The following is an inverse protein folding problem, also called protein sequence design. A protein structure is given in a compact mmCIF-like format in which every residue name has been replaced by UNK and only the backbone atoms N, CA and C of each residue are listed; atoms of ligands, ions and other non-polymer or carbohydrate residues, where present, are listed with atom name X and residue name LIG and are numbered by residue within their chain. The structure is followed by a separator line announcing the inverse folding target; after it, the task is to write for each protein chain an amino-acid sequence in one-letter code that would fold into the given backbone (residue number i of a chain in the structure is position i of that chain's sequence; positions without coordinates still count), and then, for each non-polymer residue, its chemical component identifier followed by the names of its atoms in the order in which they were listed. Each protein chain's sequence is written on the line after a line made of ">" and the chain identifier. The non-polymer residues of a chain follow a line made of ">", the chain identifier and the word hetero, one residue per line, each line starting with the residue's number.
data_IF_253232987519
#
_entry.id   IF_253232987519
#
_cell.length_a   1.000
_cell.length_b   1.000
_cell.length_c   1.000
_cell.angle_alpha   90.00
_cell.angle_beta   90.00
_cell.angle_gamma   90.00
#
_symmetry.space_group_name_H-M   'P 1'
#
loop_
_entity.id
_entity.type
_entity.pdbx_description
1 polymer ?
#
# COMPACT_ATOMS: atom_id res chain seq x y z
N UNK A 1 -22.24 -13.76 -24.80
CA UNK A 1 -22.23 -13.44 -23.66
C UNK A 1 -22.58 -14.54 -22.54
N UNK A 2 -22.46 -15.93 -22.78
CA UNK A 2 -22.44 -16.54 -21.90
C UNK A 2 -21.16 -17.24 -20.75
N UNK A 3 -19.93 -16.79 -21.32
CA UNK A 3 -18.92 -17.10 -20.96
C UNK A 3 -17.74 -16.05 -20.30
N UNK A 4 -19.01 -14.91 -20.16
CA UNK A 4 -18.26 -13.71 -19.05
C UNK A 4 -18.74 -14.03 -17.79
N UNK A 5 -20.04 -14.57 -17.50
CA UNK A 5 -20.56 -14.74 -16.35
C UNK A 5 -20.02 -15.84 -15.77
N UNK A 6 -19.60 -17.07 -15.97
CA UNK A 6 -19.05 -18.52 -15.67
C UNK A 6 -17.63 -17.34 -14.88
N UNK A 7 -16.50 -16.36 -15.49
CA UNK A 7 -15.78 -15.89 -14.82
C UNK A 7 -15.55 -15.62 -13.36
N UNK A 8 -16.69 -14.80 -13.12
CA UNK A 8 -17.01 -13.54 -12.60
C UNK A 8 -17.54 -15.15 -10.74
N UNK A 9 -18.07 -16.38 -11.39
CA UNK A 9 -18.33 -17.04 -10.38
C UNK A 9 -17.32 -17.88 -9.97
N UNK A 10 -15.89 -17.81 -10.45
CA UNK A 10 -14.51 -18.45 -10.44
C UNK A 10 -14.05 -17.51 -8.59
N UNK A 11 -14.34 -16.13 -8.61
CA UNK A 11 -13.57 -15.24 -7.50
C UNK A 11 -14.41 -15.76 -6.30
N UNK A 12 -15.24 -16.30 -6.08
CA UNK A 12 -16.25 -16.26 -4.56
C UNK A 12 -15.90 -17.69 -4.33
N UNK A 13 -15.37 -18.86 -5.05
CA UNK A 13 -15.36 -20.32 -4.35
C UNK A 13 -14.03 -20.73 -4.07
N UNK A 14 -12.94 -20.18 -3.15
CA UNK A 14 -12.04 -20.81 -2.58
C UNK A 14 -11.86 -19.86 -1.24
N UNK A 15 -12.68 -20.08 -0.06
CA UNK A 15 -12.32 -19.71 1.12
C UNK A 15 -12.87 -20.80 1.89
N UNK A 16 -12.16 -22.52 1.41
CA UNK A 16 -12.38 -23.42 2.26
C UNK A 16 -10.86 -23.48 3.35
N UNK A 17 -11.21 -23.27 4.48
CA UNK A 17 -9.72 -23.59 5.88
C UNK A 17 -8.94 -24.21 5.24
N UNK A 18 -7.59 -24.09 5.06
CA UNK A 18 -6.45 -24.90 5.78
C UNK A 18 -5.61 -23.85 6.64
N UNK A 19 -5.37 -23.99 7.65
CA UNK A 19 -4.99 -23.42 8.83
C UNK A 19 -3.59 -23.67 8.80
N UNK A 20 -2.18 -22.91 8.41
CA UNK A 20 -1.12 -23.30 8.01
C UNK A 20 -0.10 -21.90 9.03
N UNK A 21 0.60 -22.16 9.46
CA UNK A 21 1.38 -20.90 10.48
C UNK A 21 2.09 -20.06 9.74
N UNK A 22 1.51 -18.57 9.78
CA UNK A 22 1.99 -18.02 9.35
C UNK A 22 3.20 -17.34 9.31
N UNK A 23 3.84 -17.74 10.19
CA UNK A 23 5.42 -17.90 10.74
C UNK A 23 6.29 -18.39 9.49
N UNK A 24 5.80 -19.32 9.01
CA UNK A 24 6.94 -20.02 8.08
C UNK A 24 7.22 -19.56 6.97
N UNK A 25 6.10 -18.47 6.29
CA UNK A 25 6.40 -17.43 5.20
C UNK A 25 6.91 -16.66 5.48
N UNK A 26 7.07 -16.19 6.55
CA UNK A 26 8.11 -14.55 6.75
C UNK A 26 9.07 -14.47 6.67
N UNK A 27 10.25 -15.56 6.42
CA UNK A 27 11.68 -15.46 6.57
C UNK A 27 11.70 -15.58 4.95
N UNK A 28 10.80 -16.20 4.06
CA UNK A 28 10.83 -16.20 2.86
C UNK A 28 11.46 -15.15 2.11
N UNK A 29 11.02 -13.85 2.31
CA UNK A 29 11.59 -12.31 2.03
C UNK A 29 12.67 -11.61 2.55
N UNK A 30 12.91 -12.25 3.50
CA UNK A 30 14.57 -11.82 4.50
C UNK A 30 15.58 -12.02 3.33
N UNK A 31 16.45 -10.75 3.17
CA UNK A 31 17.59 -10.55 2.82
C UNK A 31 18.92 -11.18 4.09
N UNK A 32 19.72 -12.30 3.77
CA UNK A 32 20.41 -13.05 4.82
C UNK A 32 21.81 -11.73 4.93
N UNK A 33 22.00 -11.71 6.37
CA UNK A 33 22.68 -10.72 6.56
C UNK A 33 22.53 -9.20 6.99
N UNK A 34 21.15 -9.23 6.44
CA UNK A 34 20.64 -7.39 6.59
C UNK A 34 20.06 -7.22 7.69
N UNK A 35 20.63 -6.20 8.69
CA UNK A 35 19.83 -5.68 9.92
C UNK A 35 18.24 -5.10 9.88
N UNK A 36 17.93 -5.80 11.06
CA UNK A 36 16.34 -5.27 11.10
C UNK A 36 15.72 -3.86 11.66
N UNK A 37 15.09 -3.17 11.46
CA UNK A 37 15.22 -1.91 11.88
C UNK A 37 14.07 -2.23 13.57
N UNK A 38 14.71 -1.49 14.46
CA UNK A 38 14.02 -1.31 15.87
C UNK A 38 12.75 -0.09 15.96
N UNK A 39 11.58 -0.59 16.59
CA UNK A 39 11.24 1.11 16.13
C UNK A 39 11.67 1.51 17.63
N UNK A 40 11.35 2.98 17.65
CA UNK A 40 12.20 4.03 19.26
C UNK A 40 10.90 3.54 19.93
N UNK A 41 9.79 3.74 19.69
CA UNK A 41 8.63 3.12 20.37
C UNK A 41 7.38 2.90 19.22
N UNK A 42 6.63 2.42 20.44
CA UNK A 42 5.18 2.17 19.48
C UNK A 42 3.84 2.85 20.31
N UNK A 43 2.92 3.27 19.78
CA UNK A 43 2.09 4.20 20.28
C UNK A 43 0.47 3.64 19.88
N UNK A 44 -0.26 3.75 20.72
CA UNK A 44 -1.82 3.98 20.37
C UNK A 44 -2.63 4.58 19.70
N UNK A 45 -2.93 4.65 18.54
CA UNK A 45 -3.25 5.95 17.85
C UNK A 45 -4.69 5.85 18.02
N UNK A 46 -5.49 4.67 17.95
CA UNK A 46 -6.93 4.69 17.88
C UNK A 46 -7.75 3.37 19.08
N UNK A 47 -9.21 3.78 19.04
CA UNK A 47 -9.67 2.40 19.94
C UNK A 47 -10.52 2.10 19.39
N UNK A 48 -11.04 1.03 19.13
CA UNK A 48 -11.99 0.49 18.26
C UNK A 48 -13.04 -0.70 19.35
N UNK A 49 -14.50 -0.76 18.50
CA UNK A 49 -15.07 -1.53 19.32
C UNK A 49 -14.20 -3.05 19.75
N UNK A 50 -13.75 -3.78 18.45
CA UNK A 50 -13.06 -4.84 18.44
C UNK A 50 -11.55 -4.97 18.75
N UNK A 51 -11.17 -3.37 18.93
CA UNK A 51 -9.64 -4.16 19.02
C UNK A 51 -9.00 -2.39 19.71
N UNK A 52 -8.25 -2.13 20.01
CA UNK A 52 -6.85 -1.23 19.86
C UNK A 52 -5.96 -1.33 18.60
N UNK A 53 -5.73 -0.11 18.27
CA UNK A 53 -5.30 -0.10 16.77
C UNK A 53 -3.41 0.82 17.23
N UNK A 54 -1.86 0.29 17.07
CA UNK A 54 -0.95 0.73 17.44
C UNK A 54 -0.20 1.06 16.32
N UNK A 55 0.85 1.74 16.34
CA UNK A 55 1.67 2.25 15.08
C UNK A 55 3.37 1.94 16.19
N UNK A 56 3.88 1.97 15.09
CA UNK A 56 5.59 1.83 15.42
C UNK A 56 5.91 2.68 14.82
N UNK A 57 6.92 3.65 15.08
CA UNK A 57 7.83 4.75 15.30
C UNK A 57 9.29 3.97 14.62
N UNK A 58 10.03 4.33 13.61
CA UNK A 58 11.33 4.30 13.09
C UNK A 58 11.54 4.99 12.71
N UNK A 59 12.88 6.44 13.74
CA UNK A 59 13.06 7.29 13.46
C UNK A 59 14.25 7.06 12.24
N UNK A 60 14.78 8.11 11.29
CA UNK A 60 15.62 8.26 11.04
C UNK A 60 16.93 7.72 11.41
N UNK A 61 17.93 6.85 10.65
CA UNK A 61 19.01 6.35 11.38
C UNK A 61 20.08 7.68 11.69
N UNK A 62 20.75 7.62 12.76
CA UNK A 62 21.69 8.50 13.32
C UNK A 62 22.65 8.88 12.61
N UNK A 63 23.06 10.12 12.49
CA UNK A 63 23.83 10.44 11.37
C UNK A 63 23.38 10.37 9.44
N UNK A 64 22.09 9.94 9.39
CA UNK A 64 21.61 9.71 7.74
C UNK A 64 21.67 11.37 7.57
N UNK A 65 21.61 12.12 6.37
CA UNK A 65 20.85 13.00 5.62
C UNK A 65 19.68 13.06 5.66
N UNK A 66 19.07 13.65 6.77
CA UNK A 66 17.45 14.30 7.08
C UNK A 66 17.15 15.41 5.62
N UNK A 67 17.98 15.76 4.81
CA UNK A 67 17.16 16.74 4.15
C UNK A 67 18.16 16.82 2.65
N UNK A 68 17.43 16.86 1.81
CA UNK A 68 18.12 16.84 0.33
C UNK A 68 17.52 18.69 -0.19
N UNK A 69 18.82 19.53 -0.38
CA UNK A 69 18.47 20.89 -1.41
C UNK A 69 17.61 21.60 -0.15
N UNK A 70 18.01 21.32 1.08
CA UNK A 70 17.11 22.00 2.14
C UNK A 70 15.75 21.67 2.77
N UNK A 71 15.24 20.84 1.55
CA UNK A 71 14.29 20.46 1.95
C UNK A 71 14.30 19.06 3.01
N UNK A 72 13.41 19.09 4.23
CA UNK A 72 13.27 17.85 4.87
C UNK A 72 12.96 16.70 4.10
N UNK A 73 13.24 15.24 4.29
CA UNK A 73 12.85 14.06 3.64
C UNK A 73 11.62 14.27 4.31
N UNK A 74 10.56 13.33 3.36
CA UNK A 74 9.10 12.81 4.28
C UNK A 74 8.88 11.83 4.83
N UNK A 75 8.02 12.14 5.58
CA UNK A 75 8.07 10.69 6.85
C UNK A 75 7.35 9.83 6.02
N UNK A 76 7.08 8.22 6.05
CA UNK A 76 6.70 7.47 5.46
C UNK A 76 5.18 6.82 6.82
N UNK A 77 4.14 6.63 5.85
CA UNK A 77 3.02 6.32 6.35
C UNK A 77 2.77 4.86 6.48
N UNK A 78 3.19 3.29 6.58
CA UNK A 78 2.92 1.56 6.00
C UNK A 78 2.54 1.30 6.96
N UNK A 79 1.15 0.50 5.53
CA UNK A 79 -0.03 -0.52 5.81
C UNK A 79 0.71 -1.90 5.44
N UNK A 80 0.65 -2.92 6.32
CA UNK A 80 1.28 -4.31 5.97
C UNK A 80 0.16 -5.10 4.77
N UNK A 81 0.73 -5.83 4.45
CA UNK A 81 -0.65 -7.12 3.53
C UNK A 81 -0.88 -8.06 4.55
N UNK A 82 -1.73 -8.80 3.72
CA UNK A 82 -2.15 -9.81 4.43
C UNK A 82 -3.56 -10.30 4.12
N UNK A 83 -4.06 -9.14 2.84
CA UNK A 83 -5.83 -9.95 2.65
C UNK A 83 -6.76 -9.34 3.21
N UNK A 84 -6.28 -8.65 4.34
CA UNK A 84 -7.48 -8.06 5.08
C UNK A 84 -8.15 -8.82 5.88
N UNK A 85 -7.41 -10.09 6.06
CA UNK A 85 -7.55 -11.27 7.00
C UNK A 85 -6.47 -11.56 8.26
N UNK A 86 -5.22 -11.12 7.76
CA UNK A 86 -4.26 -11.65 8.74
C UNK A 86 -2.63 -10.27 8.02
N UNK A 87 -2.12 -10.83 9.25
CA UNK A 87 -0.61 -9.60 8.91
C UNK A 87 -0.79 -9.00 10.50
N UNK A 88 0.32 -8.49 10.46
CA UNK A 88 0.93 -7.48 11.63
C UNK A 88 2.06 -6.57 10.99
N UNK A 89 2.41 -5.31 11.46
CA UNK A 89 3.06 -4.08 10.79
C UNK A 89 4.71 -4.64 11.15
N UNK A 90 5.23 -5.92 12.08
CA UNK A 90 6.09 -5.95 11.86
C UNK A 90 6.79 -6.98 11.74
N UNK A 91 6.39 -7.12 10.79
CA UNK A 91 7.41 -8.49 9.70
C UNK A 91 8.55 -8.57 9.64
N UNK A 92 9.74 -9.42 10.15
CA UNK A 92 10.93 -9.17 9.57
C UNK A 92 11.53 -8.38 8.17
N UNK A 93 11.05 -8.34 7.03
CA UNK A 93 11.14 -8.10 5.90
C UNK A 93 10.41 -7.23 5.63
N UNK A 94 9.40 -6.33 6.13
CA UNK A 94 9.27 -4.86 6.59
C UNK A 94 10.83 -4.23 7.28
N UNK A 95 10.51 -5.18 8.59
CA UNK A 95 11.78 -4.17 8.98
C UNK A 95 13.08 -4.17 8.30
N UNK A 96 13.40 -5.54 7.40
CA UNK A 96 15.00 -5.10 7.05
C UNK A 96 14.19 -3.21 5.49
N UNK A 97 13.28 -3.70 5.07
CA UNK A 97 12.65 -2.37 4.00
C UNK A 97 12.78 -1.24 4.79
N UNK A 98 12.16 -1.11 6.39
CA UNK A 98 12.57 -0.18 6.97
C UNK A 98 13.75 0.61 7.23
N UNK A 99 14.35 -0.30 7.34
CA UNK A 99 16.35 -0.03 7.52
C UNK A 99 16.46 0.79 6.58
N UNK A 100 16.51 0.25 5.49
CA UNK A 100 17.06 1.07 4.39
C UNK A 100 16.71 2.49 3.81
N UNK A 101 14.82 2.38 4.29
CA UNK A 101 14.48 3.90 4.42
C UNK A 101 15.21 4.87 5.66
N UNK A 102 15.11 4.44 6.67
CA UNK A 102 15.81 5.00 7.76
C UNK A 102 16.98 5.38 7.86
N UNK A 103 17.89 4.28 7.18
CA UNK A 103 19.62 4.61 6.98
C UNK A 103 19.82 5.62 5.65
N UNK A 104 18.81 6.12 4.79
CA UNK A 104 18.63 6.77 3.49
C UNK A 104 17.81 8.33 4.33
N UNK A 105 17.53 8.48 5.46
CA UNK A 105 17.01 9.32 6.60
C UNK A 105 15.44 10.03 6.39
N UNK A 106 14.68 8.85 5.67
CA UNK A 106 13.16 8.66 5.97
C UNK A 106 12.99 8.02 7.54
N UNK A 107 12.15 8.56 8.12
CA UNK A 107 11.22 8.22 9.18
C UNK A 107 10.17 7.39 8.51
N UNK A 108 9.80 5.98 9.49
CA UNK A 108 8.85 5.29 9.00
C UNK A 108 7.47 5.14 10.21
N UNK A 109 6.42 5.43 10.17
CA UNK A 109 5.52 4.95 10.92
C UNK A 109 4.61 3.67 10.03
N UNK A 110 4.92 2.81 10.56
CA UNK A 110 4.73 1.50 10.98
C UNK A 110 3.24 0.86 11.45
N UNK A 111 2.02 1.04 10.25
CA UNK A 111 0.63 0.64 11.28
C UNK A 111 -0.13 -0.36 11.54
N UNK A 112 -1.14 -0.25 12.26
CA UNK A 112 -1.73 -1.38 12.72
C UNK A 112 -2.96 -1.07 11.28
N UNK A 113 -4.05 -1.78 11.43
CA UNK A 113 -5.45 -1.43 10.69
C UNK A 113 -6.20 -2.90 10.79
N UNK A 114 -7.95 -2.37 10.85
CA UNK A 114 -8.66 -3.48 10.82
C UNK A 114 -8.70 -4.55 9.79
N UNK A 115 -8.40 -5.76 10.46
CA UNK A 115 -8.66 -6.82 9.44
C UNK A 115 -10.00 -7.05 9.28
N UNK A 116 -10.65 -6.88 7.83
CA UNK A 116 -12.53 -6.43 7.97
C UNK A 116 -12.47 -7.63 7.35
N UNK A 117 -11.79 -8.88 6.65
CA UNK A 117 -12.22 -10.19 6.27
C UNK A 117 -12.05 -11.26 7.23
N UNK A 118 -11.55 -10.92 8.53
CA UNK A 118 -11.30 -12.05 9.32
C UNK A 118 -12.14 -12.74 9.68
N UNK A 119 -12.60 -13.94 9.37
CA UNK A 119 -13.80 -14.78 10.02
C UNK A 119 -14.98 -14.58 9.10
N UNK A 120 -14.84 -13.60 8.17
CA UNK A 120 -15.78 -12.90 6.90
C UNK A 120 -16.15 -14.60 6.52
N UNK A 121 -17.18 -15.12 6.57
CA UNK A 121 -17.62 -16.33 5.70
C UNK A 121 -18.91 -16.00 4.28
N UNK A 122 -18.25 -14.65 3.32
CA UNK A 122 -19.06 -14.78 2.65
C UNK A 122 -18.54 -15.08 1.39
N UNK A 123 -19.59 -15.27 0.15
CA UNK A 123 -19.46 -15.59 -0.88
C UNK A 123 -20.78 -15.00 -2.42
N UNK A 124 -19.68 -15.10 -3.71
CA UNK A 124 -20.39 -14.22 -4.70
C UNK A 124 -20.83 -12.86 -4.55
N UNK A 125 -21.77 -12.13 -4.35
CA UNK A 125 -21.86 -10.53 -4.32
C UNK A 125 -21.90 -10.27 -3.02
N UNK A 126 -21.87 -11.11 -2.08
CA UNK A 126 -21.66 -10.90 -0.80
C UNK A 126 -20.38 -10.57 -0.64
N UNK A 127 -19.17 -11.10 -1.08
CA UNK A 127 -17.78 -10.99 -0.74
C UNK A 127 -16.99 -9.44 -1.42
N UNK A 128 -18.36 -9.10 -2.39
CA UNK A 128 -17.34 -7.95 -2.87
C UNK A 128 -18.62 -6.75 -1.63
N UNK A 129 -19.41 -7.13 -1.23
CA UNK A 129 -19.81 -5.66 0.20
C UNK A 129 -18.41 -6.13 1.39
N UNK A 130 -18.20 -6.93 1.24
CA UNK A 130 -17.43 -7.75 2.18
C UNK A 130 -16.00 -6.84 2.01
N UNK A 131 -15.18 -7.10 1.00
CA UNK A 131 -14.23 -6.04 0.51
C UNK A 131 -14.41 -4.74 0.71
N UNK A 132 -15.22 -4.34 -0.05
CA UNK A 132 -16.08 -2.66 0.14
C UNK A 132 -15.43 -2.80 1.47
N UNK A 133 -16.53 -3.03 2.43
CA UNK A 133 -15.80 -2.57 3.95
C UNK A 133 -14.95 -2.55 4.56
N UNK A 134 -13.84 -3.70 4.12
CA UNK A 134 -13.13 -4.02 4.72
C UNK A 134 -11.56 -3.01 3.90
N UNK A 135 -12.01 -2.57 2.86
CA UNK A 135 -10.99 -1.22 2.05
C UNK A 135 -11.21 -0.28 3.10
N UNK A 136 -13.04 0.15 3.24
CA UNK A 136 -13.49 1.23 3.98
C UNK A 136 -12.99 1.24 5.77
N UNK A 137 -12.73 0.84 6.25
CA UNK A 137 -12.17 0.62 7.46
C UNK A 137 -10.83 0.59 7.59
N UNK A 138 -10.53 -0.16 6.83
CA UNK A 138 -8.54 0.12 6.61
C UNK A 138 -8.35 1.76 6.29
N UNK A 139 -9.22 2.46 5.34
CA UNK A 139 -8.94 3.92 4.87
C UNK A 139 -9.32 4.51 6.60
N UNK A 140 -10.16 4.11 7.27
CA UNK A 140 -10.60 4.90 8.35
C UNK A 140 -9.76 4.93 9.23
N UNK A 141 -8.84 3.69 9.46
CA UNK A 141 -8.06 3.31 10.12
C UNK A 141 -6.44 3.80 9.80
N UNK A 142 -6.14 4.09 8.63
CA UNK A 142 -4.89 4.79 7.78
C UNK A 142 -5.12 6.27 8.29
N UNK A 143 -6.67 7.17 8.15
CA UNK A 143 -6.77 8.31 8.45
C UNK A 143 -6.43 8.82 9.96
N UNK A 144 -7.06 8.11 10.97
CA UNK A 144 -6.46 8.12 11.93
C UNK A 144 -5.08 8.06 12.53
N UNK A 145 -4.37 7.21 12.11
CA UNK A 145 -2.67 7.36 12.18
C UNK A 145 -2.67 8.29 11.53
N UNK A 146 -2.88 8.70 10.87
CA UNK A 146 -2.27 10.20 9.83
C UNK A 146 -2.46 11.43 10.37
N UNK A 147 -3.80 11.50 10.91
CA UNK A 147 -4.23 12.03 12.27
C UNK A 147 -3.65 12.36 13.49
N UNK A 148 -3.09 11.01 13.98
CA UNK A 148 -2.23 10.82 15.26
C UNK A 148 -1.04 11.40 14.70
N UNK A 149 -0.63 11.16 13.73
CA UNK A 149 0.85 11.57 13.62
C UNK A 149 0.90 13.09 13.02
N UNK A 150 -0.42 13.49 12.71
CA UNK A 150 -0.01 15.09 12.36
C UNK A 150 -0.04 15.99 13.58
N UNK A 151 -0.84 15.65 14.61
CA UNK A 151 -1.18 16.44 16.13
C UNK A 151 0.33 16.10 16.85
N UNK A 152 1.38 15.25 16.44
CA UNK A 152 2.01 14.81 17.38
C UNK A 152 3.29 15.10 16.91
N UNK A 153 3.30 16.06 15.37
CA UNK A 153 4.63 15.86 14.27
C UNK A 153 5.57 16.55 14.86
N UNK A 154 5.09 17.39 15.91
CA UNK A 154 6.87 17.66 16.72
C UNK A 154 7.44 16.92 17.33
N UNK A 155 6.63 15.84 17.99
CA UNK A 155 7.50 15.40 18.72
C UNK A 155 8.11 13.83 18.09
N UNK A 156 7.82 13.96 16.86
CA UNK A 156 8.45 12.86 16.32
C UNK A 156 9.38 13.51 15.23
N UNK A 157 9.59 14.97 15.18
CA UNK A 157 10.79 15.54 14.24
C UNK A 157 10.64 15.68 12.98
N UNK A 158 8.75 15.62 13.09
CA UNK A 158 8.53 15.50 11.16
C UNK A 158 7.74 16.17 10.87
N UNK A 159 7.71 17.06 9.11
CA UNK A 159 6.17 18.12 8.70
C UNK A 159 5.30 17.43 8.75
N UNK A 160 4.02 17.73 9.35
CA UNK A 160 3.17 17.32 8.67
C UNK A 160 2.47 17.59 7.59
N UNK A 161 2.65 18.20 6.77
CA UNK A 161 2.64 18.25 5.27
C UNK A 161 3.40 17.53 4.16
N UNK A 162 4.43 16.90 5.09
CA UNK A 162 5.41 15.63 4.30
C UNK A 162 5.29 14.48 4.23
N UNK A 163 4.25 13.89 4.76
CA UNK A 163 3.86 12.53 4.68
C UNK A 163 3.41 11.58 3.33
N UNK A 164 3.94 10.68 3.32
CA UNK A 164 4.03 9.66 2.17
C UNK A 164 2.95 8.17 2.58
N UNK A 165 2.26 8.25 1.69
CA UNK A 165 1.25 6.72 2.18
C UNK A 165 2.31 5.56 1.57
N UNK A 166 2.38 4.68 2.19
CA UNK A 166 2.77 3.55 1.57
C UNK A 166 2.12 2.14 2.00
N UNK A 167 2.07 1.20 1.83
CA UNK A 167 1.81 -0.06 1.41
C UNK A 167 1.89 -1.57 0.85
N UNK A 168 1.91 -2.48 1.18
CA UNK A 168 1.80 -3.45 0.62
C UNK A 168 0.35 -4.62 0.24
N UNK A 169 0.12 -5.19 -0.64
CA UNK A 169 -0.92 -5.99 -1.06
C UNK A 169 -2.48 -5.33 -0.80
N UNK A 170 -2.93 -5.81 0.17
CA UNK A 170 -4.19 -5.28 1.44
C UNK A 170 -3.83 -3.76 1.76
N UNK A 171 -2.85 -3.72 2.05
CA UNK A 171 -2.10 -2.52 2.34
C UNK A 171 -1.51 -1.31 1.44
N UNK A 172 -1.44 -1.84 0.40
CA UNK A 172 -1.16 -0.74 -0.63
C UNK A 172 -3.10 -0.33 -1.37
N UNK A 173 -3.90 -1.51 -1.52
CA UNK A 173 -4.77 -0.68 -1.33
C UNK A 173 -5.31 0.21 -0.48
N UNK A 174 -5.12 0.15 0.64
CA UNK A 174 -5.41 1.02 1.76
C UNK A 174 -4.99 2.41 1.56
N UNK A 175 -3.67 2.28 1.10
CA UNK A 175 -2.70 3.74 0.90
C UNK A 175 -3.29 4.15 -0.47
N UNK A 176 -3.46 3.90 -1.49
CA UNK A 176 -3.90 4.12 -2.63
C UNK A 176 -5.55 4.85 -2.77
N UNK A 177 -6.37 3.89 -1.82
CA UNK A 177 -7.71 4.30 -1.67
C UNK A 177 -7.84 5.33 -0.35
N UNK A 178 -6.65 5.52 0.68
CA UNK A 178 -6.98 6.80 1.46
C UNK A 178 -6.76 8.16 0.23
N UNK A 179 -5.67 7.99 -0.29
CA UNK A 179 -5.63 9.25 -1.20
C UNK A 179 -6.37 9.63 -2.00
N UNK A 180 -7.19 8.07 -2.25
CA UNK A 180 -8.48 8.32 -3.22
C UNK A 180 -9.60 9.11 -2.62
N UNK A 181 -10.00 8.40 -1.59
CA UNK A 181 -10.93 9.12 -0.90
C UNK A 181 -10.77 10.41 -0.34
N UNK A 182 -9.24 10.66 -0.10
CA UNK A 182 -9.01 12.75 0.05
C UNK A 182 -9.45 13.42 -0.94
N UNK A 183 -9.19 12.66 -2.02
CA UNK A 183 -9.09 13.40 -3.05
C UNK A 183 -10.17 13.59 -4.07
N UNK A 184 -11.34 12.88 -3.13
CA UNK A 184 -12.97 13.14 -3.74
C UNK A 184 -13.64 13.50 -2.53
N UNK A 185 -12.82 14.07 -1.39
CA UNK A 185 -13.50 14.63 -0.45
C UNK A 185 -14.71 13.78 0.15
N UNK A 186 -14.52 12.49 0.49
CA UNK A 186 -15.17 11.49 1.04
C UNK A 186 -15.26 11.63 2.34
N UNK A 187 -16.18 11.34 3.02
CA UNK A 187 -16.61 11.35 4.62
C UNK A 187 -15.51 10.73 5.31
N UNK A 188 -15.06 9.93 4.94
CA UNK A 188 -13.99 8.73 5.33
C UNK A 188 -12.88 9.83 6.13
N UNK A 189 -12.49 11.49 5.03
CA UNK A 189 -11.20 11.94 5.62
C UNK A 189 -11.82 12.74 6.53
N UNK A 190 -12.81 12.67 7.05
CA UNK A 190 -13.66 14.06 7.84
C UNK A 190 -12.41 14.22 8.93
N UNK A 191 -11.51 13.31 9.42
CA UNK A 191 -10.98 13.68 11.08
C UNK A 191 -9.04 14.37 10.34
N UNK A 192 -9.14 14.91 8.81
CA UNK A 192 -8.19 15.70 8.31
C UNK A 192 -8.51 17.19 8.27
N UNK A 193 -7.57 17.46 8.34
CA UNK A 193 -7.37 19.43 8.38
C UNK A 193 -8.04 19.25 7.20
N UNK A 194 -8.47 20.61 7.04
CA UNK A 194 -9.07 21.31 5.91
C UNK A 194 -7.33 21.77 4.72
N UNK A 195 -7.94 21.69 3.67
CA UNK A 195 -6.32 21.37 2.72
C UNK A 195 -5.54 20.42 2.72
N UNK A 196 -5.45 19.69 3.96
CA UNK A 196 -4.21 18.62 3.79
C UNK A 196 -4.34 17.76 2.75
N UNK A 197 -3.03 17.48 2.18
CA UNK A 197 -2.70 16.75 1.70
C UNK A 197 -1.41 15.83 1.39
N UNK A 198 -0.84 14.30 1.48
CA UNK A 198 -0.60 13.79 1.47
C UNK A 198 0.78 14.33 0.17
N UNK A 199 2.48 14.04 0.78
CA UNK A 199 3.54 14.27 -0.17
C UNK A 199 3.48 13.25 -1.88
N UNK A 200 2.63 12.23 -1.70
CA UNK A 200 3.39 10.73 -2.20
C UNK A 200 2.68 9.46 -1.82
N UNK A 201 2.44 8.72 -2.89
CA UNK A 201 1.90 7.36 -2.60
C UNK A 201 3.24 6.31 -3.16
N UNK A 202 3.62 5.18 -2.57
CA UNK A 202 3.80 4.79 -2.83
C UNK A 202 3.52 2.69 -2.59
N UNK A 203 2.88 2.26 -3.85
CA UNK A 203 1.74 0.91 -3.32
C UNK A 203 2.76 -0.04 -4.48
N UNK A 204 2.91 -1.52 -3.39
CA UNK A 204 3.57 -2.25 -3.81
C UNK A 204 2.22 -3.17 -4.13
N UNK A 205 2.06 -3.73 -5.55
CA UNK A 205 1.00 -4.65 -6.10
C UNK A 205 -0.52 -4.15 -5.29
N UNK A 206 -0.47 -2.62 -5.53
CA UNK A 206 -2.46 -2.14 -5.35
C UNK A 206 -2.93 -2.49 -5.87
N UNK A 207 -4.19 -1.84 -5.59
CA UNK A 207 -5.43 -1.32 -6.45
C UNK A 207 -6.11 -0.29 -5.53
N UNK A 208 -7.09 0.03 -6.71
CA UNK A 208 -8.44 1.20 -6.38
C UNK A 208 -9.75 0.41 -5.80
N UNK A 209 -10.40 0.42 -5.81
CA UNK A 209 -11.50 0.20 -5.67
C UNK A 209 -13.03 1.61 -5.81
N UNK A 210 -13.40 0.98 -7.12
CA UNK A 210 -14.52 2.57 -7.42
C UNK A 210 -15.70 1.44 -7.69
N UNK A 211 -16.90 2.30 -7.44
CA UNK A 211 -18.35 2.50 -7.90
C UNK A 211 -19.05 3.31 -9.43
N UNK A 212 -17.66 3.82 -9.90
CA UNK A 212 -18.03 4.84 -10.89
C UNK A 212 -17.29 4.15 -11.94
N UNK A 213 -16.99 2.55 -11.96
CA UNK A 213 -16.75 2.13 -13.34
C UNK A 213 -15.15 2.40 -14.32
N UNK A 214 -14.36 3.39 -13.24
CA UNK A 214 -13.20 3.85 -13.27
C UNK A 214 -12.73 4.80 -12.28
N UNK A 215 -11.43 4.60 -11.87
CA UNK A 215 -10.86 5.27 -11.09
C UNK A 215 -10.99 7.09 -11.64
N UNK A 216 -11.51 7.73 -11.23
CA UNK A 216 -11.97 9.39 -11.19
C UNK A 216 -11.79 10.44 -10.09
N UNK A 217 -10.61 10.66 -10.03
CA UNK A 217 -10.85 12.11 -9.01
C UNK A 217 -11.03 13.38 -9.16
N UNK A 218 -11.30 13.90 -8.23
CA UNK A 218 -12.43 15.62 -8.19
C UNK A 218 -10.78 16.23 -7.81
N UNK A 219 -9.96 16.02 -6.97
CA UNK A 219 -8.27 16.75 -6.95
C UNK A 219 -7.50 16.37 -7.73
N UNK A 220 -6.47 16.87 -8.14
CA UNK A 220 -5.30 16.52 -8.06
C UNK A 220 -4.17 15.67 -7.40
N UNK A 221 -4.47 13.95 -7.15
CA UNK A 221 -3.88 12.88 -6.36
C UNK A 221 -2.03 13.34 -6.28
N UNK A 222 -1.65 13.22 -4.82
CA UNK A 222 -0.27 13.33 -4.46
C UNK A 222 0.21 12.45 -5.72
N UNK A 223 1.55 12.96 -6.23
CA UNK A 223 2.21 11.76 -7.10
C UNK A 223 2.56 10.50 -6.23
N UNK A 224 2.44 9.05 -7.46
CA UNK A 224 2.28 8.09 -7.38
C UNK A 224 3.53 7.12 -7.63
N UNK A 225 3.89 6.01 -6.86
CA UNK A 225 4.62 5.11 -7.30
C UNK A 225 3.82 3.81 -7.02
N UNK A 226 3.88 3.00 -8.44
CA UNK A 226 3.06 2.02 -8.80
C UNK A 226 3.89 0.54 -9.07
N UNK A 227 4.10 -0.04 -8.25
CA UNK A 227 5.38 -1.56 -8.36
C UNK A 227 3.90 -2.58 -8.78
N UNK A 228 4.39 -3.15 -9.63
CA UNK A 228 3.30 -4.68 -9.69
C UNK A 228 4.18 -5.70 -10.99
N UNK A 229 3.91 -6.68 -10.31
CA UNK A 229 4.16 -7.59 -11.50
C UNK A 229 2.94 -7.91 -12.53
N UNK A 230 3.22 -7.71 -14.22
CA UNK A 230 2.38 -8.25 -14.67
C UNK A 230 1.50 -8.94 -14.77
N UNK A 231 1.90 -10.34 -14.46
CA UNK A 231 1.01 -11.77 -13.90
C UNK A 231 0.72 -11.38 -12.56
N UNK A 232 0.55 -10.38 -11.99
CA UNK A 232 -0.66 -9.97 -10.56
C UNK A 232 -2.20 -10.96 -11.22
N UNK A 233 -2.88 -11.73 -9.96
CA UNK A 233 -3.80 -12.31 -9.89
C UNK A 233 -4.39 -12.15 -8.61
N UNK A 234 -4.06 -12.10 -7.71
CA UNK A 234 -4.29 -11.92 -6.28
C UNK A 234 -4.74 -10.13 -6.01
N UNK A 235 -3.82 -9.29 -6.21
CA UNK A 235 -4.54 -7.92 -6.27
C UNK A 235 -4.02 -7.49 -7.76
N UNK A 236 -5.36 -7.43 -8.91
CA UNK A 236 -5.52 -6.99 -10.25
C UNK A 236 -4.06 -6.31 -10.81
N UNK A 237 -3.76 -6.62 -11.72
CA UNK A 237 -2.70 -5.62 -11.94
C UNK A 237 -3.34 -4.97 -13.25
N UNK A 238 -4.67 -5.05 -14.03
CA UNK A 238 -5.75 -4.46 -14.77
C UNK A 238 -6.88 -3.92 -13.68
N UNK A 239 -7.91 -4.96 -13.93
CA UNK A 239 -8.83 -4.76 -13.88
C UNK A 239 -10.09 -5.67 -13.21
N UNK A 240 -10.60 -6.00 -11.92
CA UNK A 240 -11.75 -6.77 -12.20
C UNK A 240 -12.75 -6.09 -11.68
N UNK A 241 -14.02 -6.36 -12.85
CA UNK A 241 -14.97 -4.94 -12.90
C UNK A 241 -16.63 -6.38 -13.31
N UNK A 242 -17.36 -5.41 -12.01
CA UNK A 242 -18.48 -6.28 -12.44
C UNK A 242 -19.68 -4.59 -12.58
N UNK A 243 -20.18 -4.57 -13.76
CA UNK A 243 -20.74 -2.86 -13.85
C UNK A 243 -19.92 -1.92 -13.78
N UNK A 244 -20.44 -0.87 -12.77
CA UNK A 244 -20.00 0.48 -12.22
C UNK A 244 -18.32 0.00 -11.05
N UNK A 245 -18.66 -0.80 -10.48
CA UNK A 245 -18.21 -1.84 -9.70
C UNK A 245 -16.73 -2.47 -10.05
N UNK A 246 -15.64 -1.97 -9.31
CA UNK A 246 -14.48 -2.79 -9.67
C UNK A 246 -13.06 -2.29 -8.88
N UNK A 247 -12.54 -3.37 -8.68
CA UNK A 247 -10.81 -3.00 -8.55
C UNK A 247 -10.27 -3.07 -9.75
N UNK A 248 -9.61 -1.89 -9.68
CA UNK A 248 -8.52 -1.16 -10.62
C UNK A 248 -7.23 -1.17 -9.90
N UNK A 249 -6.24 -1.90 -10.84
CA UNK A 249 -4.90 -2.29 -10.61
C UNK A 249 -3.96 -1.12 -10.94
N UNK A 250 -2.40 -1.42 -10.85
CA UNK A 250 -2.02 -0.02 -11.05
C UNK A 250 -1.89 0.17 -12.58
N UNK A 251 -2.05 -0.83 -13.61
CA UNK A 251 -1.71 -0.58 -15.35
C UNK A 251 -3.27 0.16 -15.48
N UNK A 252 -4.23 -0.04 -14.72
CA UNK A 252 -5.34 1.14 -14.78
C UNK A 252 -5.55 2.52 -14.26
N UNK A 253 -5.06 2.81 -13.21
CA UNK A 253 -4.65 3.81 -12.15
C UNK A 253 -3.53 4.25 -12.88
N UNK A 254 -2.49 4.44 -13.38
CA UNK A 254 -1.26 4.42 -14.41
C UNK A 254 -1.93 5.55 -15.70
N UNK A 255 -2.77 4.44 -16.44
CA UNK A 255 -3.99 5.18 -17.67
C UNK A 255 -4.41 6.67 -17.52
N UNK A 256 -5.26 6.27 -15.97
CA UNK A 256 -6.15 7.44 -15.51
C UNK A 256 -4.95 8.97 -15.18
N UNK A 257 -4.12 8.43 -14.76
CA UNK A 257 -2.88 9.66 -13.92
C UNK A 257 -2.46 9.96 -15.52
N UNK A 258 -2.22 9.63 -16.23
CA UNK A 258 -1.34 10.08 -17.67
C UNK A 258 -2.40 10.87 -18.58
N UNK A 259 -3.65 10.46 -18.81
CA UNK A 259 -5.08 10.95 -19.36
C UNK A 259 -5.61 12.63 -19.18
N UNK A 260 -4.70 12.45 -17.31
CA UNK A 260 -5.21 13.89 -16.44
C UNK A 260 -3.70 14.85 -16.60
N UNK A 261 -3.08 14.24 -16.94
CA UNK A 261 -1.34 14.89 -16.87
C UNK A 261 -1.13 14.98 -15.22
N UNK A 262 -1.59 14.18 -14.32
CA UNK A 262 -0.90 13.93 -13.07
C UNK A 262 0.16 13.26 -12.94
N UNK A 263 1.08 13.64 -12.69
CA UNK A 263 2.70 13.18 -12.03
C UNK A 263 2.30 11.25 -11.59
N UNK A 264 3.28 10.73 -12.33
CA UNK A 264 3.02 8.95 -11.62
C UNK A 264 4.57 8.11 -11.90
N UNK A 265 4.96 7.74 -11.61
CA UNK A 265 5.85 6.57 -11.70
C UNK A 265 5.22 5.05 -11.85
N UNK A 266 5.16 4.05 -12.55
CA UNK A 266 4.77 3.07 -12.89
C UNK A 266 5.65 2.01 -13.09
N UNK A 267 6.44 0.82 -12.13
CA UNK A 267 7.43 -0.03 -12.56
C UNK A 267 6.71 -1.27 -12.90
N UNK A 268 6.65 -1.82 -14.41
CA UNK A 268 6.19 -3.12 -14.52
C UNK A 268 6.99 -3.69 -14.12
N UNK A 269 6.92 -4.93 -13.49
CA UNK A 269 7.50 -6.19 -13.12
C UNK A 269 7.12 -7.49 -13.98
N UNK A 270 8.03 -7.15 -15.32
CA UNK A 270 7.84 -8.39 -16.68
C UNK A 270 7.49 -9.87 -15.69
N UNK A 271 6.37 -10.45 -16.22
CA UNK A 271 6.65 -12.03 -15.49
C UNK A 271 6.61 -12.42 -14.09
N UNK A 272 6.95 -11.09 -13.06
CA UNK A 272 6.29 -11.52 -12.04
C UNK A 272 4.93 -11.37 -11.23
N UNK A 273 4.61 -12.19 -10.27
CA UNK A 273 2.72 -12.03 -9.64
C UNK A 273 2.83 -11.03 -8.30
N UNK A 274 2.34 -11.46 -7.75
CA UNK A 274 1.97 -10.91 -6.52
C UNK A 274 3.36 -10.82 -5.46
N UNK A 275 4.40 -11.17 -6.34
CA UNK A 275 5.86 -11.44 -5.14
C UNK A 275 6.32 -9.84 -5.28
N UNK A 276 6.17 -9.04 -5.94
CA UNK A 276 6.07 -7.15 -5.62
C UNK A 276 6.00 -6.67 -4.77
N UNK A 277 4.37 -7.25 -3.74
CA UNK A 277 3.82 -7.26 -2.41
C UNK A 277 5.05 -6.80 -1.76
N UNK A 278 6.16 -8.01 -1.38
CA UNK A 278 6.51 -8.26 -0.87
C UNK A 278 8.26 -8.49 -0.69
N UNK A 279 8.93 -7.43 -2.20
CA UNK A 279 10.15 -7.13 -2.72
C UNK A 279 10.25 -5.71 -2.47
N UNK A 280 10.16 -5.42 -1.49
CA UNK A 280 10.44 -4.07 -1.36
C UNK A 280 12.11 -3.77 -0.86
N UNK A 281 12.79 -4.47 -0.32
CA UNK A 281 13.71 -4.22 -0.16
C UNK A 281 14.54 -4.48 -1.59
N UNK A 282 14.17 -5.43 -2.32
CA UNK A 282 14.86 -5.51 -3.73
C UNK A 282 14.51 -4.10 -5.38
N UNK A 283 13.28 -3.68 -5.01
CA UNK A 283 13.07 -2.62 -5.43
C UNK A 283 12.99 -1.04 -4.88
N UNK A 284 14.42 -1.26 -4.30
CA UNK A 284 14.44 0.19 -3.09
C UNK A 284 14.67 1.00 -4.04
N UNK A 285 15.78 1.15 -5.31
CA UNK A 285 16.37 2.22 -6.08
C UNK A 285 15.14 3.24 -6.68
N UNK A 286 14.16 1.72 -7.28
CA UNK A 286 12.74 3.08 -7.97
C UNK A 286 12.48 3.58 -6.72
N UNK A 287 12.18 3.81 -5.42
CA UNK A 287 11.71 3.79 -4.53
C UNK A 287 12.26 5.28 -3.77
N UNK A 288 13.58 5.46 -4.20
CA UNK A 288 14.59 6.48 -3.91
C UNK A 288 14.41 7.55 -4.85
N UNK A 289 14.40 7.77 -6.46
CA UNK A 289 13.98 8.14 -7.31
C UNK A 289 12.94 8.85 -7.22
N UNK A 290 11.78 7.86 -7.15
CA UNK A 290 10.15 8.58 -6.49
C UNK A 290 10.60 9.82 -5.67
N UNK A 291 10.87 9.56 -4.29
CA UNK A 291 10.90 10.29 -2.87
C UNK A 291 11.73 11.24 -3.42
N UNK A 292 13.11 11.55 -3.98
CA UNK A 292 13.90 12.23 -4.67
C UNK A 292 12.91 13.51 -5.70
N UNK A 293 12.86 12.74 -7.00
CA UNK A 293 12.53 13.27 -7.80
C UNK A 293 10.67 14.30 -7.92
N UNK A 294 9.90 13.36 -7.23
CA UNK A 294 8.36 13.20 -7.32
C UNK A 294 8.10 13.89 -6.00
N UNK A 295 8.91 13.59 -4.88
CA UNK A 295 8.21 14.25 -3.54
C UNK A 295 9.07 15.25 -3.43
N UNK A 296 9.96 15.29 -3.35
CA UNK A 296 11.11 16.13 -2.77
C UNK A 296 10.95 17.38 -3.69
N UNK A 297 12.14 17.38 -4.81
CA UNK A 297 11.89 18.17 -6.09
C UNK A 297 10.97 18.24 -6.53
N UNK A 298 9.80 17.84 -6.29
CA UNK A 298 8.28 18.55 -7.48
C UNK A 298 8.78 18.51 -9.09
N UNK A 299 9.05 17.44 -9.65
CA UNK A 299 9.92 17.55 -10.66
C UNK A 299 8.68 17.27 -11.63
N UNK A 300 7.09 17.07 -11.49
CA UNK A 300 5.88 17.17 -12.18
C UNK A 300 6.32 15.79 -13.28
N UNK A 301 7.11 14.69 -13.13
CA UNK A 301 7.41 14.03 -14.19
C UNK A 301 6.70 12.64 -14.51
N UNK A 302 6.61 12.41 -15.32
CA UNK A 302 6.32 10.64 -15.12
C UNK A 302 6.59 9.94 -15.79
N UNK A 303 6.67 8.56 -15.73
CA UNK A 303 7.65 7.62 -15.70
C UNK A 303 6.87 6.25 -16.25
N UNK A 304 7.05 5.01 -16.94
CA UNK A 304 6.39 4.34 -17.33
C UNK A 304 7.75 3.55 -17.71
N UNK A 305 7.73 2.71 -16.85
CA UNK A 305 8.95 1.72 -16.80
C UNK A 305 8.71 0.47 -16.84
N UNK A 306 9.30 -0.66 -17.91
CA UNK A 306 9.71 -1.77 -18.15
C UNK A 306 10.51 -2.89 -17.08
N UNK A 307 10.68 -3.32 -16.64
CA UNK A 307 11.42 -3.41 -15.85
C UNK A 307 11.45 -5.34 -16.07
N UNK A 308 13.04 -6.04 -16.36
CA UNK A 308 13.22 -7.42 -16.39
C UNK A 308 14.52 -6.78 -16.02
N UNK A 309 14.63 -7.43 -14.78
CA UNK A 309 15.66 -7.18 -13.66
C UNK A 309 15.62 -9.34 -13.27
N UNK A 310 17.14 -9.70 -13.72
CA UNK A 310 17.31 -10.75 -13.22
C UNK A 310 17.86 -10.83 -12.03
N UNK A 311 18.22 -9.84 -11.19
CA UNK A 311 18.33 -9.75 -9.62
C UNK A 311 17.47 -9.39 -8.69
N UNK A 312 16.26 -8.93 -9.37
CA UNK A 312 14.68 -9.14 -8.38
C UNK A 312 14.33 -10.45 -8.48
N UNK A 313 14.07 -11.11 -7.54
CA UNK A 313 14.36 -12.47 -7.27
C UNK A 313 12.48 -13.13 -7.76
N UNK A 314 12.19 -13.60 -8.56
CA UNK A 314 10.64 -14.32 -9.03
C UNK A 314 10.08 -14.92 -7.94
N UNK A 315 8.74 -15.22 -7.87
CA UNK A 315 8.26 -16.06 -7.03
C UNK A 315 6.66 -15.95 -6.79
N UNK A 316 6.76 -17.20 -8.19
CA UNK A 316 5.22 -17.33 -8.54
C UNK A 316 4.30 -18.51 -7.83
N UNK A 317 4.73 -18.73 -6.70
CA UNK A 317 3.98 -19.23 -5.81
C UNK A 317 2.81 -18.63 -5.37
N UNK A 318 2.83 -17.40 -5.55
CA UNK A 318 1.31 -16.84 -5.17
C UNK A 318 0.57 -16.30 -6.20
N UNK A 319 -0.30 -17.50 -7.20
CA UNK A 319 -0.44 -16.78 -8.16
C UNK A 319 -2.20 -16.57 -8.43
N UNK A 320 -2.91 -16.72 -7.37
CA UNK A 320 -4.03 -16.61 -7.03
C UNK A 320 -4.39 -16.22 -5.70
N UNK A 321 -5.85 -15.25 -5.18
CA UNK A 321 -6.29 -14.69 -4.12
C UNK A 321 -6.35 -16.50 -3.07
N UNK A 322 -6.35 -17.36 -3.77
CA UNK A 322 -6.23 -19.07 -3.10
C UNK A 322 -5.15 -19.13 -2.77
N UNK A 323 -3.94 -18.85 -3.27
CA UNK A 323 -2.56 -19.39 -2.66
C UNK A 323 -2.43 -18.57 -1.46
N UNK A 324 -2.88 -17.26 -1.08
CA UNK A 324 -2.52 -16.37 0.03
C UNK A 324 -2.85 -17.17 1.15
N UNK A 325 -3.78 -17.96 1.07
CA UNK A 325 -4.44 -18.64 2.71
C UNK A 325 -4.48 -20.23 2.51
N UNK A 326 -3.10 -20.52 1.78
CA UNK A 326 -2.67 -22.01 1.66
C UNK A 326 -1.65 -22.37 2.36
#
# INVERSE_FOLDING_TARGET
>A
MKNSIVRIIFIALVLASVSMPLSARSNKWTVSGVELASPAATYKFAGRDTCDLFLDFYPASKGSFTEIDGKQKPAIIFAFGGGFVAGHRDKPHYQQWIKLLNDNGYPVFSIDYRLGLKGVNAKGVKMIGAVRRAVEIGVEDMFSATSFIVKNADKFGVSPDNLVLSGSSAGAIIALQTEYELCNHSSLASEMPEGFKYAGVISFSGAIYSTHGKVKYADAPAPQLLLHGTKDRVVTYKSIQLFNIGLFGSSKIAKRLDAKGYPYTIVRYKDHTHDIADLMYHTFPEQLIFLEQSVIKKTGRSADIRMDDPSVPVDNTLRTLGDLYK
#
